data_IF_694755452705
#
_entry.id   IF_694755452705
#
_cell.length_a   1.000
_cell.length_b   1.000
_cell.length_c   1.000
_cell.angle_alpha   90.00
_cell.angle_beta   90.00
_cell.angle_gamma   90.00
#
_symmetry.space_group_name_H-M   'P 1'
#
loop_
_entity.id
_entity.type
_entity.pdbx_description
1 polymer ?
#
# COMPACT_ATOMS: atom_id res chain seq x y z
N UNK A 1 30.01 -49.18 17.30
CA UNK A 1 29.07 -49.58 16.02
C UNK A 1 27.88 -49.32 16.75
N UNK A 2 26.81 -48.20 17.15
CA UNK A 2 25.91 -47.66 17.74
C UNK A 2 24.77 -47.12 16.62
N UNK A 3 24.13 -48.04 15.91
CA UNK A 3 22.98 -47.53 14.66
C UNK A 3 21.93 -46.77 15.91
N UNK A 4 21.97 -45.30 15.86
CA UNK A 4 20.86 -44.63 16.26
C UNK A 4 19.76 -44.85 15.43
N UNK A 5 18.96 -45.57 16.21
CA UNK A 5 17.28 -45.59 15.50
C UNK A 5 16.97 -44.42 15.55
N UNK A 6 16.88 -43.55 15.35
CA UNK A 6 15.53 -42.41 15.07
C UNK A 6 14.30 -43.21 15.58
N UNK A 7 13.43 -42.21 16.45
CA UNK A 7 12.11 -42.84 16.52
C UNK A 7 11.11 -42.24 15.47
N UNK A 8 10.26 -42.71 15.15
CA UNK A 8 8.95 -42.66 14.22
C UNK A 8 8.55 -41.63 14.24
N UNK A 9 8.76 -40.65 15.46
CA UNK A 9 8.41 -39.47 15.42
C UNK A 9 8.93 -38.56 15.26
N UNK A 10 10.21 -38.70 15.53
CA UNK A 10 11.39 -37.71 14.92
C UNK A 10 11.26 -37.62 13.32
N UNK A 11 11.21 -39.08 12.59
CA UNK A 11 11.64 -39.16 11.38
C UNK A 11 10.20 -38.44 10.59
N UNK A 12 8.76 -37.97 10.92
CA UNK A 12 7.31 -37.81 10.81
C UNK A 12 7.49 -36.09 10.82
N UNK A 13 8.78 -35.49 11.65
CA UNK A 13 8.46 -33.87 12.24
C UNK A 13 9.67 -33.62 11.45
N UNK A 14 10.68 -34.08 10.93
CA UNK A 14 11.81 -34.32 9.86
C UNK A 14 10.98 -34.27 8.35
N UNK A 15 10.27 -35.05 8.34
CA UNK A 15 9.16 -34.82 6.77
C UNK A 15 8.41 -34.00 6.54
N UNK A 16 7.79 -33.06 7.95
CA UNK A 16 6.65 -31.86 7.65
C UNK A 16 7.64 -31.34 7.32
N UNK A 17 8.56 -30.96 8.19
CA UNK A 17 9.66 -29.49 7.79
C UNK A 17 10.22 -29.60 6.77
N UNK A 18 10.76 -31.02 6.28
CA UNK A 18 11.05 -31.18 4.34
C UNK A 18 10.10 -30.47 3.61
N UNK A 19 8.23 -31.19 3.59
CA UNK A 19 7.10 -30.70 2.99
C UNK A 19 7.11 -29.24 3.06
N UNK A 20 6.83 -28.56 4.34
CA UNK A 20 7.16 -27.18 4.65
C UNK A 20 7.95 -26.38 3.60
N UNK A 21 9.66 -26.56 3.85
CA UNK A 21 10.38 -26.13 3.06
C UNK A 21 10.38 -25.83 1.22
N UNK A 22 9.78 -26.97 1.38
CA UNK A 22 9.73 -27.39 0.21
C UNK A 22 8.23 -26.27 -0.94
N UNK A 23 7.14 -25.96 0.14
CA UNK A 23 5.88 -25.63 -0.20
C UNK A 23 6.76 -23.73 -0.42
N UNK A 24 7.63 -23.31 0.75
CA UNK A 24 7.95 -22.18 0.86
C UNK A 24 9.08 -21.99 -0.46
N UNK A 25 9.96 -23.09 -1.05
CA UNK A 25 10.56 -22.89 -1.85
C UNK A 25 9.88 -22.68 -3.49
N UNK A 26 8.90 -23.54 -3.47
CA UNK A 26 7.75 -23.53 -4.50
C UNK A 26 7.28 -22.10 -5.00
N UNK A 27 6.51 -21.30 -3.32
CA UNK A 27 5.92 -20.16 -3.34
C UNK A 27 7.06 -19.22 -3.82
N UNK A 28 8.10 -19.46 -3.35
CA UNK A 28 9.86 -18.39 -3.67
C UNK A 28 9.45 -18.13 -5.13
N UNK A 29 9.52 -19.54 -5.85
CA UNK A 29 10.10 -19.59 -7.24
C UNK A 29 9.00 -19.50 -7.98
N UNK A 30 7.55 -19.34 -7.60
CA UNK A 30 6.20 -18.93 -8.06
C UNK A 30 6.01 -17.38 -8.50
N UNK A 31 6.62 -16.62 -7.19
CA UNK A 31 7.16 -15.00 -6.58
C UNK A 31 7.92 -14.81 -7.71
N UNK A 32 9.17 -15.44 -7.85
CA UNK A 32 10.50 -15.27 -8.59
C UNK A 32 10.06 -15.43 -10.37
N UNK A 33 9.27 -16.18 -10.08
CA UNK A 33 9.10 -16.55 -11.72
C UNK A 33 7.85 -15.58 -12.23
N UNK A 34 6.77 -14.83 -11.69
CA UNK A 34 6.12 -13.73 -11.82
C UNK A 34 6.49 -12.44 -12.13
N UNK A 35 7.54 -11.91 -11.62
CA UNK A 35 8.55 -10.91 -11.63
C UNK A 35 9.75 -10.79 -12.38
N UNK A 36 9.73 -11.93 -13.19
CA UNK A 36 11.16 -11.76 -14.25
C UNK A 36 10.45 -12.09 -15.39
N UNK A 37 9.18 -12.25 -15.48
CA UNK A 37 8.78 -11.38 -17.50
C UNK A 37 8.25 -9.61 -17.88
N UNK A 38 9.09 -9.05 -17.07
CA UNK A 38 8.48 -7.59 -17.52
C UNK A 38 10.16 -7.11 -17.91
N UNK A 39 11.20 -7.72 -18.17
CA UNK A 39 12.67 -7.24 -18.49
C UNK A 39 13.54 -8.26 -19.76
N UNK A 40 12.85 -7.86 -20.71
CA UNK A 40 13.58 -8.23 -22.14
C UNK A 40 12.99 -7.79 -23.13
N UNK A 41 12.68 -6.42 -23.96
CA UNK A 41 12.25 -6.25 -24.79
C UNK A 41 11.89 -4.48 -24.90
N UNK A 42 13.60 -3.77 -25.19
CA UNK A 42 13.64 -2.87 -25.25
C UNK A 42 15.16 -2.78 -26.21
N UNK A 43 15.02 -3.67 -27.57
CA UNK A 43 16.30 -3.27 -28.64
C UNK A 43 14.96 -3.06 -30.28
N UNK A 44 15.11 -1.62 -30.33
CA UNK A 44 14.84 -1.03 -31.83
C UNK A 44 13.62 -2.09 -32.92
N UNK A 45 12.98 -1.07 -33.27
CA UNK A 45 12.62 -0.91 -34.70
C UNK A 45 11.30 0.16 -34.48
N UNK A 46 11.55 1.45 -35.72
CA UNK A 46 10.75 1.85 -35.56
C UNK A 46 9.42 1.57 -36.47
N UNK A 47 8.08 2.33 -36.63
CA UNK A 47 6.71 2.20 -36.97
C UNK A 47 5.65 1.80 -36.68
N UNK A 48 4.53 2.71 -36.11
CA UNK A 48 3.10 2.96 -35.96
C UNK A 48 2.18 1.54 -36.01
N UNK A 49 1.40 1.86 -34.23
CA UNK A 49 0.33 1.41 -34.50
C UNK A 49 -0.37 1.55 -33.27
N UNK A 50 -1.12 2.44 -32.57
CA UNK A 50 -2.09 1.90 -31.43
C UNK A 50 -2.59 1.15 -31.78
N UNK A 51 -2.02 -0.26 -30.49
CA UNK A 51 -3.05 -1.32 -30.01
C UNK A 51 -2.90 -1.75 -28.48
N UNK A 52 -3.52 -1.10 -27.87
CA UNK A 52 -4.07 -2.02 -26.40
C UNK A 52 -3.48 -2.81 -25.91
N UNK A 53 -2.40 -2.81 -25.39
CA UNK A 53 -1.43 -3.82 -24.10
C UNK A 53 -2.25 -4.00 -23.48
N UNK A 54 -2.66 -4.92 -22.60
CA UNK A 54 -3.65 -5.07 -21.69
C UNK A 54 -2.87 -6.12 -20.80
N UNK A 55 -2.68 -5.30 -19.72
CA UNK A 55 -1.89 -6.86 -18.66
C UNK A 55 -2.78 -6.99 -18.20
N UNK A 56 -2.51 -8.51 -18.82
CA UNK A 56 -3.34 -10.17 -18.35
C UNK A 56 -2.61 -10.50 -16.89
N UNK A 57 -3.31 -10.56 -15.93
CA UNK A 57 -2.33 -11.29 -14.60
C UNK A 57 -3.25 -12.56 -14.59
N UNK A 58 -3.04 -13.86 -15.55
CA UNK A 58 -3.90 -14.71 -15.55
C UNK A 58 -4.14 -15.61 -14.44
N UNK A 59 -4.87 -15.18 -13.74
CA UNK A 59 -6.08 -15.64 -12.69
C UNK A 59 -6.40 -16.97 -13.23
N UNK A 60 -6.12 -18.10 -11.97
CA UNK A 60 -6.56 -19.37 -12.67
C UNK A 60 -8.25 -19.70 -12.65
N UNK A 61 -8.54 -19.27 -13.83
CA UNK A 61 -10.13 -19.42 -14.51
C UNK A 61 -10.54 -21.02 -13.96
N UNK A 62 -10.93 -21.54 -12.93
CA UNK A 62 -11.58 -22.65 -12.89
C UNK A 62 -12.23 -22.84 -11.39
N UNK A 63 -13.36 -22.08 -11.01
CA UNK A 63 -14.31 -22.14 -10.00
C UNK A 63 -15.60 -21.54 -10.36
N UNK A 64 -16.11 -21.68 -11.64
CA UNK A 64 -17.32 -20.63 -12.14
C UNK A 64 -18.33 -21.47 -12.76
N UNK A 65 -18.80 -23.00 -12.97
CA UNK A 65 -19.97 -23.39 -13.25
C UNK A 65 -21.28 -23.40 -13.25
N UNK A 66 -21.90 -22.45 -11.92
CA UNK A 66 -23.08 -22.81 -11.60
C UNK A 66 -23.64 -21.63 -11.95
N UNK A 67 -24.85 -21.53 -12.75
CA UNK A 67 -25.50 -20.42 -13.10
C UNK A 67 -26.80 -19.76 -12.56
N UNK A 68 -26.72 -20.47 -10.67
CA UNK A 68 -27.62 -20.06 -9.62
C UNK A 68 -26.88 -18.89 -9.06
N UNK A 69 -25.46 -19.17 -9.50
CA UNK A 69 -24.66 -18.06 -8.05
C UNK A 69 -24.54 -16.73 -9.20
N UNK A 70 -25.59 -15.93 -9.92
CA UNK A 70 -25.29 -14.92 -9.68
C UNK A 70 -25.13 -13.34 -9.20
N UNK A 71 -24.34 -13.90 -8.56
CA UNK A 71 -23.19 -13.23 -7.19
C UNK A 71 -23.72 -11.79 -6.82
N UNK A 72 -24.00 -11.99 -5.62
CA UNK A 72 -23.85 -10.82 -4.69
C UNK A 72 -22.72 -10.99 -4.83
N UNK A 73 -21.79 -9.51 -5.14
CA UNK A 73 -20.43 -9.05 -5.25
C UNK A 73 -19.70 -8.81 -3.69
N UNK A 74 -18.44 -9.60 -3.75
CA UNK A 74 -17.83 -9.62 -2.11
C UNK A 74 -18.48 -8.46 -1.03
N UNK A 75 -18.32 -8.73 -0.02
CA UNK A 75 -18.38 -7.75 1.19
C UNK A 75 -17.41 -7.81 2.27
N UNK A 76 -17.34 -6.64 2.07
CA UNK A 76 -15.73 -6.63 2.68
C UNK A 76 -15.89 -6.50 4.12
N UNK A 77 -17.53 -6.98 5.08
CA UNK A 77 -17.16 -6.49 6.17
C UNK A 77 -17.09 -7.59 7.30
N UNK A 78 -17.41 -8.99 6.38
CA UNK A 78 -16.61 -10.31 7.37
C UNK A 78 -15.13 -10.12 7.12
N UNK A 79 -14.33 -10.35 6.24
CA UNK A 79 -13.19 -10.10 6.35
C UNK A 79 -12.69 -9.07 7.38
N UNK A 80 -13.65 -7.86 7.37
CA UNK A 80 -12.70 -7.05 8.59
C UNK A 80 -12.88 -7.57 9.95
N UNK A 81 -14.32 -8.07 10.26
CA UNK A 81 -14.80 -8.84 11.36
C UNK A 81 -13.52 -9.44 11.60
N UNK A 82 -13.25 -10.36 10.81
CA UNK A 82 -12.41 -11.61 11.28
C UNK A 82 -10.99 -11.07 11.39
N UNK A 83 -10.47 -9.99 10.84
CA UNK A 83 -9.07 -9.63 10.69
C UNK A 83 -8.60 -8.44 11.87
N UNK A 84 -9.81 -7.76 12.40
CA UNK A 84 -10.04 -6.97 13.35
C UNK A 84 -10.36 -7.61 14.43
N UNK A 85 -11.01 -9.58 14.81
CA UNK A 85 -10.67 -9.72 16.08
C UNK A 85 -9.13 -10.52 16.12
N UNK A 86 -8.84 -10.88 14.97
CA UNK A 86 -7.43 -11.36 14.99
C UNK A 86 -6.52 -10.18 15.47
N UNK A 87 -6.69 -9.27 15.03
CA UNK A 87 -5.52 -7.93 15.31
C UNK A 87 -6.24 -7.65 17.33
N UNK A 88 -7.06 -8.02 17.17
CA UNK A 88 -7.71 -7.22 18.85
C UNK A 88 -6.90 -8.34 19.90
N UNK A 89 -7.02 -9.70 19.57
CA UNK A 89 -6.20 -10.68 19.89
C UNK A 89 -4.96 -10.36 20.48
N UNK A 90 -4.29 -10.40 19.19
CA UNK A 90 -2.85 -10.08 19.18
C UNK A 90 -2.39 -8.82 19.78
N UNK A 91 -3.04 -7.96 20.09
CA UNK A 91 -2.99 -6.84 20.44
C UNK A 91 -3.12 -6.68 21.93
N UNK A 92 -4.32 -7.31 22.80
CA UNK A 92 -4.38 -8.06 24.10
C UNK A 92 -3.64 -8.78 25.03
N UNK A 93 -2.30 -9.35 23.93
CA UNK A 93 -1.78 -10.46 24.28
C UNK A 93 -0.90 -9.17 25.87
N UNK A 94 -0.19 -10.10 26.88
CA UNK A 94 0.30 -9.44 27.54
C UNK A 94 1.83 -8.83 27.54
N UNK A 95 2.15 -9.18 26.54
CA UNK A 95 3.49 -8.54 25.45
C UNK A 95 2.68 -8.47 24.02
N UNK A 96 2.13 -7.54 23.47
CA UNK A 96 2.19 -7.15 22.40
C UNK A 96 3.13 -7.22 21.45
N UNK A 97 4.64 -6.85 21.62
CA UNK A 97 5.97 -7.16 21.13
C UNK A 97 6.16 -8.53 20.76
N UNK A 98 5.52 -9.61 21.04
CA UNK A 98 5.72 -11.01 20.98
C UNK A 98 4.97 -11.25 19.79
N UNK A 99 3.97 -10.66 19.68
CA UNK A 99 2.81 -10.88 18.65
C UNK A 99 2.82 -9.54 17.40
N UNK A 100 3.58 -9.12 17.06
CA UNK A 100 4.19 -7.93 16.13
C UNK A 100 4.07 -8.60 14.74
N UNK A 101 4.24 -9.60 14.16
CA UNK A 101 4.04 -10.66 13.04
C UNK A 101 2.22 -10.94 12.97
N UNK A 102 1.58 -10.98 14.03
CA UNK A 102 0.17 -11.30 13.84
C UNK A 102 -0.38 -10.14 13.67
N UNK A 103 -0.37 -9.07 14.29
CA UNK A 103 -0.62 -7.53 14.30
C UNK A 103 -0.43 -6.78 12.88
N UNK A 104 0.74 -7.15 12.26
CA UNK A 104 1.33 -6.88 10.81
C UNK A 104 0.24 -7.73 9.83
N UNK A 105 0.20 -8.92 9.58
CA UNK A 105 -0.53 -10.07 9.48
C UNK A 105 -1.92 -9.96 9.29
N UNK A 106 -2.58 -9.18 9.39
CA UNK A 106 -3.83 -8.98 10.23
C UNK A 106 -4.46 -7.75 9.00
N UNK A 107 -3.17 -6.87 9.23
CA UNK A 107 -3.24 -5.57 8.73
C UNK A 107 -2.80 -5.80 7.54
N UNK A 108 -2.01 -6.73 6.77
CA UNK A 108 -1.57 -6.75 4.91
C UNK A 108 -2.77 -7.56 4.45
N UNK A 109 -3.39 -8.48 4.90
CA UNK A 109 -4.27 -8.93 4.37
C UNK A 109 -5.54 -8.14 4.04
N UNK A 110 -6.09 -7.33 5.06
CA UNK A 110 -6.84 -6.03 4.72
C UNK A 110 -6.35 -5.00 3.52
N UNK A 111 -4.83 -4.69 3.56
CA UNK A 111 -4.42 -3.80 2.83
C UNK A 111 -4.37 -4.65 1.65
N UNK A 112 -3.85 -6.24 1.20
CA UNK A 112 -4.33 -6.72 0.02
C UNK A 112 -5.61 -6.11 -1.13
N UNK A 113 -6.62 -6.84 0.27
CA UNK A 113 -7.85 -6.60 -0.42
C UNK A 113 -8.35 -4.91 -1.02
N UNK A 114 -7.85 -4.50 0.27
CA UNK A 114 -8.31 -2.67 0.16
C UNK A 114 -7.44 -2.24 -1.63
N UNK A 115 -6.51 -2.49 -1.84
CA UNK A 115 -5.63 -2.57 -2.82
C UNK A 115 -6.50 -3.19 -4.69
N UNK A 116 -6.69 -4.47 -4.34
CA UNK A 116 -7.56 -4.87 -5.40
C UNK A 116 -8.96 -4.21 -5.62
N UNK A 117 -9.54 -3.54 -4.39
CA UNK A 117 -10.80 -2.61 -4.24
C UNK A 117 -10.53 -1.64 -5.22
N UNK A 118 -9.43 -0.72 -4.93
CA UNK A 118 -9.57 0.28 -5.89
C UNK A 118 -9.57 -0.12 -7.13
N UNK A 119 -8.88 -0.81 -7.34
CA UNK A 119 -8.81 -1.74 -9.07
C UNK A 119 -10.28 -1.94 -9.46
N UNK A 120 -10.66 -2.45 -8.66
CA UNK A 120 -11.75 -2.80 -9.15
C UNK A 120 -13.27 -1.55 -9.53
N UNK A 121 -12.94 -0.86 -8.46
CA UNK A 121 -13.78 0.35 -8.30
C UNK A 121 -13.15 1.60 -9.70
N UNK A 122 -12.37 1.47 -10.38
CA UNK A 122 -11.39 2.08 -10.90
C UNK A 122 -11.96 1.74 -12.28
N UNK A 123 -11.96 0.30 -12.68
CA UNK A 123 -12.34 -0.50 -13.89
C UNK A 123 -13.67 -0.15 -14.23
N UNK A 124 -14.95 -0.44 -12.67
CA UNK A 124 -15.95 -0.06 -12.87
C UNK A 124 -16.66 1.03 -13.27
N UNK A 125 -15.76 1.93 -12.55
CA UNK A 125 -16.11 3.55 -13.16
C UNK A 125 -15.53 3.73 -14.50
N UNK A 126 -14.48 3.73 -15.02
CA UNK A 126 -14.19 3.63 -16.54
C UNK A 126 -15.20 2.87 -17.21
N UNK A 127 -15.95 1.39 -17.26
CA UNK A 127 -16.92 0.44 -17.86
C UNK A 127 -18.22 0.76 -17.45
N UNK A 128 -18.59 2.15 -16.32
CA UNK A 128 -20.24 2.92 -16.25
C UNK A 128 -20.92 1.34 -15.96
N UNK A 129 -20.23 0.50 -14.91
CA UNK A 129 -20.92 -0.07 -14.14
C UNK A 129 -21.27 0.02 -12.82
N UNK A 130 -22.34 1.03 -12.71
CA UNK A 130 -22.73 1.76 -11.32
C UNK A 130 -22.88 0.79 -10.10
N UNK A 131 -23.65 -0.25 -10.22
CA UNK A 131 -23.67 -1.28 -9.49
C UNK A 131 -22.44 -1.91 -8.76
N UNK A 132 -21.52 -1.76 -9.17
CA UNK A 132 -20.22 -2.61 -8.89
C UNK A 132 -19.52 -1.19 -8.58
N UNK A 133 -19.24 -0.37 -8.94
CA UNK A 133 -18.69 1.03 -9.14
C UNK A 133 -19.50 0.98 -6.85
N UNK A 134 -20.41 1.38 -7.05
CA UNK A 134 -20.89 1.40 -5.72
C UNK A 134 -20.77 0.34 -4.46
N UNK A 135 -20.44 -0.96 -4.99
CA UNK A 135 -19.84 -1.90 -3.94
C UNK A 135 -18.55 -2.04 -3.58
N UNK A 136 -17.91 -1.41 -4.70
CA UNK A 136 -16.51 -1.31 -4.22
C UNK A 136 -16.42 -0.23 -3.83
N UNK A 137 -16.88 1.01 -3.50
CA UNK A 137 -17.04 2.34 -2.92
C UNK A 137 -17.38 2.34 -1.77
N UNK A 138 -18.10 1.02 -1.44
CA UNK A 138 -18.55 0.79 0.28
C UNK A 138 -17.45 -0.20 0.84
N UNK A 139 -17.15 -1.36 0.10
CA UNK A 139 -16.21 -2.07 0.32
C UNK A 139 -14.71 -0.99 0.76
N UNK A 140 -14.22 -0.65 -0.11
CA UNK A 140 -13.23 0.32 0.25
C UNK A 140 -12.94 1.50 1.28
N UNK A 141 -14.29 1.91 1.60
CA UNK A 141 -15.06 2.81 3.24
C UNK A 141 -14.82 1.60 4.23
N UNK A 142 -15.37 0.36 3.94
CA UNK A 142 -14.93 -0.42 5.29
C UNK A 142 -13.64 -0.87 5.86
N UNK A 143 -12.97 -1.00 4.19
CA UNK A 143 -11.58 -1.75 4.95
C UNK A 143 -10.97 -0.54 4.99
N UNK A 144 -10.62 0.57 4.81
CA UNK A 144 -10.39 2.21 5.36
C UNK A 144 -9.97 2.21 6.90
N UNK A 145 -11.48 2.66 7.27
CA UNK A 145 -11.57 2.66 7.84
C UNK A 145 -10.99 1.31 9.44
N UNK A 146 -11.32 0.35 9.09
CA UNK A 146 -10.55 -0.68 10.01
C UNK A 146 -9.09 -0.43 9.71
N UNK A 147 -8.46 -0.50 8.43
CA UNK A 147 -7.10 -0.07 8.55
C UNK A 147 -6.40 0.95 9.48
N UNK A 148 -7.10 2.18 9.18
CA UNK A 148 -6.93 3.18 9.88
C UNK A 148 -7.45 3.30 11.88
N UNK A 149 -8.38 2.14 11.88
CA UNK A 149 -8.49 1.86 13.60
C UNK A 149 -7.42 0.85 13.96
N UNK A 150 -6.84 0.15 13.08
CA UNK A 150 -6.12 -0.77 13.57
C UNK A 150 -4.56 -0.02 13.91
N UNK A 151 -4.27 0.98 12.69
CA UNK A 151 -3.26 1.92 12.88
C UNK A 151 -3.26 2.82 14.51
N UNK A 152 -4.54 3.22 14.15
CA UNK A 152 -5.00 4.25 15.88
C UNK A 152 -4.80 3.21 16.93
N UNK A 153 -5.12 1.89 16.90
CA UNK A 153 -4.69 1.48 18.41
C UNK A 153 -2.94 0.46 18.23
N UNK A 154 -2.81 0.42 17.10
CA UNK A 154 -1.00 0.27 17.27
C UNK A 154 -0.41 0.96 16.33
N UNK A 155 0.05 2.30 16.43
CA UNK A 155 0.79 3.14 15.69
C UNK A 155 2.05 2.84 15.38
N UNK A 156 3.23 2.19 16.00
CA UNK A 156 3.98 1.68 15.93
C UNK A 156 4.44 0.30 15.26
N UNK A 157 3.62 -0.24 15.18
CA UNK A 157 3.16 -1.72 14.56
C UNK A 157 1.85 -1.99 13.32
N UNK A 158 1.33 -1.14 13.01
CA UNK A 158 0.74 -0.96 11.75
C UNK A 158 0.78 0.56 10.86
N UNK A 159 0.73 0.46 9.74
CA UNK A 159 0.70 1.58 9.26
C UNK A 159 -0.60 2.23 8.88
N UNK A 160 -0.62 3.45 8.26
CA UNK A 160 -1.58 4.26 7.75
C UNK A 160 -2.01 3.93 6.69
N UNK A 161 -3.03 4.34 6.59
CA UNK A 161 -3.99 3.21 5.30
C UNK A 161 -3.66 4.65 4.19
N UNK A 162 -3.06 4.31 3.41
CA UNK A 162 -2.57 5.14 2.12
C UNK A 162 -3.81 4.47 0.72
N UNK A 163 -4.02 5.61 0.15
CA UNK A 163 -5.36 5.31 -1.17
C UNK A 163 -3.84 5.82 -2.10
N UNK A 164 -2.87 5.24 -2.56
CA UNK A 164 -1.69 5.87 -3.66
C UNK A 164 -1.70 4.49 -4.64
N UNK A 165 -1.86 5.05 -5.82
CA UNK A 165 -1.04 4.51 -6.93
C UNK A 165 0.17 4.47 -7.11
N UNK A 166 0.92 3.44 -7.81
CA UNK A 166 2.43 2.94 -8.43
C UNK A 166 3.44 4.39 -8.12
N UNK A 167 2.62 5.53 -8.62
CA UNK A 167 3.31 6.82 -8.79
C UNK A 167 3.23 7.51 -7.61
N UNK A 168 2.28 7.70 -7.04
CA UNK A 168 2.14 8.07 -5.69
C UNK A 168 2.83 7.49 -4.61
N UNK A 169 2.67 6.18 -4.41
CA UNK A 169 3.89 5.02 -3.61
C UNK A 169 5.17 5.74 -3.97
N UNK A 170 6.01 5.80 -5.17
CA UNK A 170 7.03 5.99 -5.38
C UNK A 170 7.02 7.73 -4.89
N UNK A 171 6.71 8.68 -4.79
CA UNK A 171 6.76 9.71 -4.55
C UNK A 171 6.49 9.89 -3.03
N UNK A 172 5.56 9.17 -2.68
CA UNK A 172 5.76 8.89 -0.52
C UNK A 172 7.07 7.83 0.03
N UNK A 173 7.45 7.30 -0.96
CA UNK A 173 8.83 6.50 -0.50
C UNK A 173 10.11 7.64 -0.47
N UNK A 174 10.15 8.63 -1.71
CA UNK A 174 10.72 9.67 -1.36
C UNK A 174 10.56 10.68 -0.43
N UNK A 175 9.72 10.89 0.44
CA UNK A 175 9.11 11.25 1.85
C UNK A 175 9.86 10.97 2.45
N UNK A 176 9.71 9.65 2.30
CA UNK A 176 9.63 8.78 3.59
C UNK A 176 11.36 8.56 4.10
N UNK A 177 12.04 8.95 3.01
CA UNK A 177 13.86 8.81 2.85
C UNK A 177 14.12 10.34 3.69
N UNK A 178 13.65 11.40 2.80
CA UNK A 178 13.41 12.99 3.55
C UNK A 178 13.48 12.75 5.02
N UNK A 179 12.20 11.95 5.69
CA UNK A 179 12.07 12.44 7.04
C UNK A 179 13.15 11.07 7.72
N UNK A 180 13.73 10.23 7.11
CA UNK A 180 14.51 9.88 7.82
C UNK A 180 15.75 10.08 7.94
N UNK A 181 16.04 10.90 7.23
CA UNK A 181 16.97 12.20 7.11
C UNK A 181 16.66 13.04 8.44
N UNK A 182 15.84 13.61 7.76
CA UNK A 182 15.51 14.89 8.53
C UNK A 182 14.93 14.46 10.23
N UNK A 183 14.65 13.73 10.70
CA UNK A 183 14.85 13.03 12.31
C UNK A 183 15.78 12.60 12.48
N UNK A 184 17.19 12.52 11.95
CA UNK A 184 18.37 12.19 12.74
C UNK A 184 19.24 13.20 12.88
N UNK A 185 19.52 13.18 14.00
CA UNK A 185 20.31 14.34 14.34
C UNK A 185 22.36 14.37 13.49
N UNK A 186 22.32 12.64 13.75
CA UNK A 186 23.67 12.54 13.00
C UNK A 186 23.77 12.17 11.53
N UNK A 187 25.07 12.61 10.52
CA UNK A 187 24.71 11.58 9.33
C UNK A 187 24.48 10.64 8.78
N UNK A 188 23.72 9.71 8.34
CA UNK A 188 23.73 8.55 8.09
C UNK A 188 23.94 7.88 6.72
N UNK A 189 24.57 6.72 6.81
CA UNK A 189 24.96 5.45 5.96
C UNK A 189 23.62 5.53 4.68
N UNK A 190 23.36 5.06 3.83
CA UNK A 190 22.28 4.32 2.72
C UNK A 190 22.19 3.39 3.38
N UNK A 191 22.45 2.46 3.92
CA UNK A 191 21.89 1.40 4.20
C UNK A 191 21.13 1.39 5.95
N UNK A 192 21.62 2.58 7.00
CA UNK A 192 20.87 3.01 7.79
C UNK A 192 19.53 3.56 7.43
N UNK A 193 19.42 4.63 6.69
CA UNK A 193 18.32 5.15 5.74
C UNK A 193 17.52 4.14 5.23
N UNK A 194 18.16 3.22 4.92
CA UNK A 194 16.68 2.15 4.57
C UNK A 194 16.37 1.66 5.52
N UNK A 195 16.96 0.93 6.21
CA UNK A 195 16.54 0.50 7.75
C UNK A 195 15.31 1.28 8.16
N UNK A 196 15.74 2.44 8.62
CA UNK A 196 14.74 3.65 8.88
C UNK A 196 13.21 3.66 8.07
N UNK A 197 13.88 3.59 6.90
CA UNK A 197 12.85 3.85 5.93
C UNK A 197 11.61 2.70 6.43
N UNK A 198 12.34 1.53 6.37
CA UNK A 198 11.59 0.23 6.52
C UNK A 198 10.88 0.43 7.99
N UNK A 199 11.40 1.18 8.73
CA UNK A 199 10.57 1.15 10.48
C UNK A 199 9.42 2.20 9.94
N UNK A 200 9.90 2.83 9.12
CA UNK A 200 8.82 4.18 8.75
C UNK A 200 7.73 3.65 7.54
N UNK A 201 8.33 2.67 6.96
CA UNK A 201 6.95 2.31 5.53
C UNK A 201 7.43 0.42 6.24
N UNK A 202 6.34 0.71 6.67
CA UNK A 202 5.39 -1.03 6.90
C UNK A 202 5.60 -1.77 5.57
N UNK A 203 4.97 -1.13 4.40
CA UNK A 203 4.93 -2.19 3.15
C UNK A 203 6.21 -2.54 2.56
N UNK A 204 7.49 -1.75 3.18
CA UNK A 204 8.60 -2.19 2.67
C UNK A 204 9.16 -1.30 1.19
N UNK A 205 10.20 -0.52 1.22
CA UNK A 205 11.17 -0.10 0.77
C UNK A 205 12.25 -0.34 0.19
N UNK A 206 11.97 -1.24 -0.97
CA UNK A 206 13.03 -1.56 -1.76
C UNK A 206 14.60 -1.21 -1.52
N UNK A 207 15.91 -1.57 -1.19
CA UNK A 207 17.22 -0.82 -0.90
C UNK A 207 17.74 -0.04 -1.98
N UNK A 208 17.12 -0.61 -3.85
CA UNK A 208 17.37 -0.31 -4.75
C UNK A 208 16.78 1.57 -4.68
N UNK A 209 15.15 0.81 -4.75
CA UNK A 209 14.58 2.76 -4.59
C UNK A 209 14.56 3.91 -3.78
N UNK A 210 15.54 3.28 -2.11
CA UNK A 210 15.70 4.69 -1.43
C UNK A 210 17.01 5.39 -1.66
N UNK A 211 17.85 4.03 -2.86
CA UNK A 211 19.44 4.88 -3.38
C UNK A 211 18.72 5.57 -4.39
N UNK A 212 17.98 5.38 -5.39
CA UNK A 212 17.73 6.42 -6.83
C UNK A 212 17.14 7.16 -5.95
N UNK A 213 15.81 7.59 -4.77
CA UNK A 213 15.48 8.68 -4.46
C UNK A 213 16.46 9.05 -3.70
N UNK A 214 17.56 8.70 -2.83
CA UNK A 214 18.74 8.95 -2.46
C UNK A 214 19.76 10.17 -3.58
N UNK A 215 19.70 9.62 -4.92
CA UNK A 215 20.77 10.01 -5.23
C UNK A 215 19.80 11.83 -5.99
N UNK A 216 18.64 11.36 -6.31
CA UNK A 216 18.01 12.67 -6.93
C UNK A 216 17.69 13.70 -6.00
N UNK A 217 17.27 13.69 -4.73
CA UNK A 217 17.18 13.96 -3.35
C UNK A 217 19.04 14.98 -3.19
N UNK A 218 19.81 14.15 -3.35
CA UNK A 218 21.49 15.00 -3.54
C UNK A 218 21.61 15.86 -4.79
N UNK A 219 21.03 15.29 -5.79
CA UNK A 219 21.11 16.31 -7.13
C UNK A 219 19.93 17.17 -7.34
N UNK A 220 18.92 17.20 -6.48
CA UNK A 220 18.34 18.43 -6.05
C UNK A 220 18.80 18.73 -5.15
N UNK A 221 19.75 18.81 -4.41
CA UNK A 221 20.61 19.80 -3.50
C UNK A 221 19.08 19.48 -1.93
N UNK A 222 18.34 18.69 -1.91
CA UNK A 222 18.01 18.60 -0.46
C UNK A 222 18.56 17.83 0.32
N UNK A 223 19.27 16.90 -0.01
CA UNK A 223 20.34 16.38 0.72
C UNK A 223 21.38 16.69 0.44
N UNK A 224 22.65 16.53 1.62
CA UNK A 224 23.61 17.01 1.35
C UNK A 224 25.31 15.26 0.93
N UNK A 225 25.73 15.30 0.61
CA UNK A 225 26.78 13.95 0.67
C UNK A 225 27.41 14.54 1.68
N UNK A 226 27.93 14.21 2.94
CA UNK A 226 28.92 14.49 4.07
C UNK A 226 29.86 13.83 3.37
N UNK A 227 30.24 12.60 3.62
CA UNK A 227 31.15 11.67 3.05
C UNK A 227 30.86 10.75 1.88
N UNK A 228 32.11 10.39 1.23
CA UNK A 228 32.09 9.60 0.18
C UNK A 228 32.60 8.03 0.60
N UNK A 229 32.97 7.71 1.09
CA UNK A 229 33.65 6.70 1.81
C UNK A 229 33.68 5.94 3.16
N UNK A 230 32.55 5.40 3.62
CA UNK A 230 31.25 5.38 2.98
C UNK A 230 30.47 6.69 2.61
N UNK A 231 29.69 6.72 2.17
CA UNK A 231 28.64 7.23 1.80
C UNK A 231 27.84 7.70 2.72
N UNK A 232 27.80 9.07 3.15
CA UNK A 232 27.31 9.35 4.29
C UNK A 232 26.27 10.51 3.87
N UNK A 233 24.88 10.84 4.44
CA UNK A 233 23.63 11.71 3.86
C UNK A 233 23.72 12.68 5.17
N UNK A 234 23.38 13.30 5.08
CA UNK A 234 22.78 14.42 5.82
C UNK A 234 21.63 15.34 5.51
N UNK A 235 21.20 15.97 5.86
CA UNK A 235 19.96 17.27 5.52
C UNK A 235 20.85 18.28 4.76
N UNK A 236 20.18 18.62 4.04
CA UNK A 236 20.89 20.24 3.73
C UNK A 236 20.39 21.10 4.33
N UNK A 237 20.30 22.44 3.85
CA UNK A 237 19.83 23.78 4.16
C UNK A 237 18.19 24.40 3.56
N UNK A 238 18.26 23.68 2.23
CA UNK A 238 17.09 23.32 1.48
C UNK A 238 15.68 23.37 2.15
N UNK A 239 14.87 23.94 2.60
CA UNK A 239 13.33 23.35 2.64
C UNK A 239 12.96 22.26 1.81
N UNK A 240 12.70 21.03 2.43
CA UNK A 240 11.96 20.18 1.77
C UNK A 240 10.17 20.40 2.08
N UNK A 241 9.26 20.33 1.23
CA UNK A 241 7.59 19.88 1.53
C UNK A 241 7.36 18.12 1.20
N UNK A 242 6.51 17.90 2.43
CA UNK A 242 6.08 16.36 1.88
C UNK A 242 5.18 16.48 1.27
N UNK A 243 4.75 15.57 -0.04
CA UNK A 243 3.59 15.57 -0.68
C UNK A 243 2.65 15.73 -0.03
N UNK A 244 1.46 16.43 -0.70
CA UNK A 244 0.02 16.41 -0.41
C UNK A 244 -0.55 15.18 -0.93
N UNK A 245 -1.03 14.50 0.20
CA UNK A 245 -1.47 12.73 -0.46
C UNK A 245 -3.17 13.33 -1.12
N UNK A 246 -3.86 14.92 -1.47
CA UNK A 246 -5.23 14.58 -1.32
C UNK A 246 -4.98 14.37 -3.41
N UNK A 247 -4.38 14.94 -3.76
CA UNK A 247 -3.70 15.22 -5.12
C UNK A 247 -3.72 13.27 -6.00
N UNK A 248 -2.66 12.61 -5.29
CA UNK A 248 -2.23 11.49 -6.15
C UNK A 248 -3.80 10.52 -5.12
N UNK A 249 -4.41 10.74 -3.99
CA UNK A 249 -5.47 9.98 -3.55
C UNK A 249 -6.32 9.83 -4.53
N UNK A 250 -6.84 11.27 -4.88
CA UNK A 250 -7.69 11.15 -5.88
C UNK A 250 -7.62 10.35 -7.07
N UNK A 251 -6.39 10.70 -7.59
CA UNK A 251 -5.43 10.31 -8.81
C UNK A 251 -5.75 8.20 -8.91
N UNK A 252 -5.36 7.86 -7.65
CA UNK A 252 -5.23 6.66 -7.75
C UNK A 252 -6.84 5.98 -7.62
N UNK A 253 -7.53 6.91 -7.38
CA UNK A 253 -9.14 5.96 -7.15
C UNK A 253 -9.78 6.24 -8.41
N UNK A 254 -9.38 7.60 -9.63
CA UNK A 254 -9.96 7.27 -10.74
C UNK A 254 -9.07 7.50 -11.93
N UNK A 255 -8.04 7.18 -12.03
CA UNK A 255 -6.92 7.02 -12.54
C UNK A 255 -6.36 8.92 -13.55
N UNK A 256 -5.85 8.43 -14.16
CA UNK A 256 -4.86 9.72 -14.40
C UNK A 256 -5.52 10.00 -15.56
N UNK A 257 -6.32 9.82 -16.25
CA UNK A 257 -6.82 10.65 -17.67
C UNK A 257 -8.07 11.39 -16.98
N UNK A 258 -9.19 10.69 -15.91
CA UNK A 258 -9.78 10.81 -15.24
C UNK A 258 -9.75 12.22 -14.36
N UNK A 259 -8.89 12.00 -13.78
CA UNK A 259 -8.00 13.20 -12.61
C UNK A 259 -7.68 14.13 -13.69
N UNK A 260 -7.01 14.14 -14.27
CA UNK A 260 -6.35 15.13 -15.47
C UNK A 260 -7.76 16.10 -16.11
N UNK A 261 -9.02 15.29 -16.65
CA UNK A 261 -10.45 16.11 -16.73
C UNK A 261 -11.29 16.69 -15.47
N UNK A 262 -10.89 16.37 -14.30
CA UNK A 262 -11.17 16.90 -12.68
C UNK A 262 -10.38 17.59 -12.72
N UNK A 263 -9.28 17.87 -12.82
CA UNK A 263 -8.04 18.86 -12.44
C UNK A 263 -8.83 20.27 -13.10
N UNK A 264 -9.16 19.75 -14.70
CA UNK A 264 -9.42 20.29 -15.50
C UNK A 264 -10.72 21.70 -15.14
N UNK A 265 -11.28 21.15 -14.26
CA UNK A 265 -13.02 21.78 -13.78
C UNK A 265 -12.41 21.93 -12.25
N UNK A 266 -11.00 22.07 -11.90
CA UNK A 266 -10.76 22.55 -10.74
C UNK A 266 -10.41 21.59 -9.13
N UNK A 267 -10.98 20.44 -9.82
CA UNK A 267 -11.02 19.53 -8.54
C UNK A 267 -9.34 18.98 -8.78
N UNK A 268 -8.06 19.13 -7.70
CA UNK A 268 -7.45 18.72 -7.66
C UNK A 268 -6.92 17.88 -6.75
N UNK A 269 -7.60 17.76 -5.59
CA UNK A 269 -7.28 16.64 -4.82
C UNK A 269 -8.72 16.34 -4.45
N UNK A 270 -8.80 15.39 -3.27
CA UNK A 270 -9.83 15.00 -2.54
C UNK A 270 -10.43 15.72 -1.24
N UNK A 271 -9.68 16.91 -0.97
CA UNK A 271 -10.37 18.46 -0.03
C UNK A 271 -10.95 18.75 -1.18
N UNK A 272 -11.20 18.98 -2.32
CA UNK A 272 -11.62 20.02 -3.31
C UNK A 272 -13.48 19.25 -3.61
N UNK A 273 -13.37 17.89 -3.40
CA UNK A 273 -14.35 17.54 -3.66
C UNK A 273 -15.23 17.69 -2.64
N UNK A 274 -14.46 17.39 -1.00
CA UNK A 274 -15.04 17.34 0.34
C UNK A 274 -15.79 18.60 0.16
N UNK A 275 -15.42 20.23 -0.20
CA UNK A 275 -15.64 21.30 -0.40
C UNK A 275 -16.51 21.55 -1.32
N UNK A 276 -16.92 20.78 -2.34
CA UNK A 276 -17.77 21.60 -3.33
C UNK A 276 -18.53 20.31 -3.96
N UNK A 277 -19.32 19.23 -2.97
CA UNK A 277 -19.92 17.83 -3.30
C UNK A 277 -20.80 18.09 -4.36
N UNK A 278 -21.83 18.85 -4.21
CA UNK A 278 -23.28 19.13 -5.33
C UNK A 278 -22.35 19.15 -6.78
N UNK A 279 -21.62 20.74 -6.85
CA UNK A 279 -21.06 20.28 -7.77
C UNK A 279 -20.22 19.14 -8.90
N UNK A 280 -19.43 18.52 -7.67
CA UNK A 280 -18.15 17.52 -7.77
C UNK A 280 -19.51 16.25 -8.46
N UNK A 281 -20.64 16.25 -7.23
CA UNK A 281 -21.72 14.86 -8.09
C UNK A 281 -22.39 15.28 -9.47
N UNK A 282 -22.22 16.76 -9.88
CA UNK A 282 -23.25 16.87 -11.22
C UNK A 282 -21.60 16.50 -12.19
N UNK A 283 -20.45 16.85 -11.83
CA UNK A 283 -19.64 16.42 -13.02
C UNK A 283 -19.01 15.19 -13.10
N UNK A 284 -18.66 14.25 -11.71
CA UNK A 284 -19.19 12.87 -12.02
C UNK A 284 -19.51 12.16 -13.01
N UNK A 285 -21.30 12.61 -12.29
CA UNK A 285 -22.16 11.90 -13.35
C UNK A 285 -21.93 11.85 -14.86
N UNK A 286 -21.45 13.24 -15.15
CA UNK A 286 -21.02 13.66 -16.94
C UNK A 286 -20.10 12.56 -16.88
N UNK A 287 -18.82 12.70 -16.06
CA UNK A 287 -17.55 11.96 -16.65
C UNK A 287 -17.63 10.23 -16.79
N UNK A 288 -18.31 9.80 -15.79
CA UNK A 288 -18.61 8.32 -15.54
C UNK A 288 -20.22 7.93 -16.12
N UNK A 289 -20.92 8.61 -16.40
CA UNK A 289 -22.29 8.21 -17.06
C UNK A 289 -23.17 7.54 -15.40
N UNK A 290 -22.33 7.56 -14.06
CA UNK A 290 -22.86 6.84 -13.21
C UNK A 290 -24.52 7.41 -12.37
N UNK A 291 -25.10 7.22 -11.51
CA UNK A 291 -26.36 7.30 -11.06
C UNK A 291 -25.95 8.47 -9.72
N UNK A 292 -26.94 9.38 -9.34
CA UNK A 292 -26.68 10.14 -8.37
C UNK A 292 -26.39 9.61 -7.02
N UNK A 293 -26.99 8.11 -6.82
CA UNK A 293 -26.48 7.46 -6.38
C UNK A 293 -24.70 7.43 -5.69
N UNK A 294 -24.54 6.82 -6.65
CA UNK A 294 -23.25 6.52 -6.88
C UNK A 294 -22.08 7.45 -6.49
N UNK A 295 -22.60 9.22 -7.66
CA UNK A 295 -21.77 9.63 -7.15
C UNK A 295 -21.76 10.53 -5.59
N UNK A 296 -22.66 10.62 -4.79
CA UNK A 296 -22.75 10.64 -3.78
C UNK A 296 -22.21 9.52 -2.88
N UNK A 297 -22.29 8.17 -3.12
CA UNK A 297 -21.36 7.32 -2.58
C UNK A 297 -19.72 8.09 -2.67
N UNK A 298 -19.47 7.97 -4.07
CA UNK A 298 -17.79 8.76 -3.98
C UNK A 298 -17.46 9.87 -3.25
N UNK A 299 -18.44 11.13 -2.82
CA UNK A 299 -18.14 11.81 -1.56
C UNK A 299 -18.27 11.37 -0.40
N UNK A 300 -18.97 10.21 0.20
CA UNK A 300 -19.13 9.89 0.92
C UNK A 300 -17.46 8.93 1.34
N UNK A 301 -17.39 8.50 0.29
CA UNK A 301 -16.31 7.51 -0.04
C UNK A 301 -15.06 9.00 0.39
N UNK A 302 -14.83 9.96 -0.07
CA UNK A 302 -14.00 10.51 -0.30
C UNK A 302 -13.52 11.77 1.44
N UNK A 303 -15.13 11.74 1.90
CA UNK A 303 -14.86 12.04 3.26
C UNK A 303 -14.42 11.03 4.35
N UNK A 304 -14.94 9.76 4.15
CA UNK A 304 -14.13 8.70 4.66
C UNK A 304 -12.67 8.86 4.52
N UNK A 305 -12.18 8.69 3.82
CA UNK A 305 -10.29 8.64 3.09
C UNK A 305 -10.23 10.23 3.79
N UNK A 306 -10.47 11.26 4.14
CA UNK A 306 -9.93 12.74 4.85
C UNK A 306 -10.67 12.95 6.26
N UNK A 307 -11.77 12.37 6.71
CA UNK A 307 -11.80 12.08 8.19
C UNK A 307 -10.94 11.91 8.81
N UNK A 308 -10.40 10.30 8.19
CA UNK A 308 -9.48 10.01 8.71
C UNK A 308 -8.04 9.74 9.13
N UNK A 309 -7.91 10.89 8.25
CA UNK A 309 -6.61 11.80 8.04
C UNK A 309 -6.86 13.08 9.24
N UNK A 310 -7.54 13.07 9.29
CA UNK A 310 -7.54 14.65 10.14
C UNK A 310 -7.79 14.37 11.87
N UNK A 311 -6.46 14.89 12.33
CA UNK A 311 -6.62 15.70 13.51
C UNK A 311 -6.32 14.32 14.85
N UNK A 312 -5.88 13.13 14.34
CA UNK A 312 -5.24 12.17 15.54
C UNK A 312 -4.56 10.63 15.33
N UNK A 313 -4.44 10.65 13.93
CA UNK A 313 -2.89 9.56 13.53
C UNK A 313 -1.68 10.26 13.99
N UNK A 314 -0.98 9.90 15.20
CA UNK A 314 0.01 10.03 15.99
C UNK A 314 0.52 11.68 15.63
N UNK A 315 0.59 12.68 16.23
CA UNK A 315 1.64 13.21 16.46
C UNK A 315 2.99 12.41 16.76
N UNK A 316 3.59 12.24 15.68
CA UNK A 316 5.06 11.51 16.51
C UNK A 316 6.13 12.67 17.25
N UNK A 317 5.46 12.52 18.92
CA UNK A 317 6.04 13.38 19.83
C UNK A 317 6.94 11.72 20.11
N UNK A 318 8.19 12.20 19.92
CA UNK A 318 9.23 11.47 20.93
C UNK A 318 8.69 10.27 21.82
N UNK A 319 9.54 9.16 21.16
CA UNK A 319 9.64 8.23 22.07
C UNK A 319 11.76 8.27 21.38
N UNK A 320 12.47 9.42 22.85
CA UNK A 320 13.28 8.50 22.95
C UNK A 320 14.31 7.05 22.33
N UNK A 321 14.78 6.70 21.68
CA UNK A 321 16.07 6.08 21.34
C UNK A 321 17.32 5.92 22.50
N UNK A 322 16.24 6.67 23.84
CA UNK A 322 17.15 6.39 25.29
C UNK A 322 16.81 5.10 25.97
N UNK A 323 17.08 4.04 25.41
CA UNK A 323 16.21 2.89 25.84
C UNK A 323 16.33 1.36 25.24
N UNK A 324 16.49 1.20 24.37
CA UNK A 324 16.63 0.16 23.69
C UNK A 324 17.50 -0.71 24.16
N UNK A 325 17.40 -2.00 24.53
CA UNK A 325 18.16 -2.88 25.35
C UNK A 325 18.81 -3.74 24.45
N UNK A 326 18.95 -3.98 23.36
CA UNK A 326 20.12 -4.25 22.02
C UNK A 326 21.27 -3.40 21.77
N UNK A 327 22.58 -4.37 21.95
CA UNK A 327 24.26 -3.82 21.80
C UNK A 327 24.44 -3.12 21.20
#
# INVERSE_FOLDING_TARGET
MGEHVHSDDELQEIHEYLELTSELDRAKALEAAEFISEQDDDEDADLVDAADGGERQDAPAVLMDDAGARRTYWQAQSLVDLEMDAFKTALAADEPTDNIEALQNAYYRLAVYHGRTIYILRSSLNAGKDALAQAAMRNLATLHRAMTQMHRAAPHYTPVALVLDRSGRDEFARDLVMRAIQESADPLPADAIAHRVNDLDVMGVAPGTVQRHLRDLVDSGYVAQVDQRPAVYARSTRAYTDMDQSGPGLRALVGSERHAQFTAAGYVGLHDVATRPSSFRQLFRRLFGLSEAGAALFVDLVETLLDDQSEQTSPWRHFDLLGSPYP
#
